data_IF_462760975141
#
_entry.id   IF_462760975141
#
_cell.length_a   1.000
_cell.length_b   1.000
_cell.length_c   1.000
_cell.angle_alpha   90.00
_cell.angle_beta   90.00
_cell.angle_gamma   90.00
#
_symmetry.space_group_name_H-M   'P 1'
#
loop_
_entity.id
_entity.type
_entity.pdbx_description
1 polymer ?
#
# COMPACT_ATOMS: atom_id res chain seq x y z
N UNK A 1 37.83 -44.99 97.47
CA UNK A 1 37.32 -45.40 95.77
C UNK A 1 35.56 -44.47 95.94
N UNK A 2 35.53 -43.66 95.43
CA UNK A 2 34.32 -42.80 95.25
C UNK A 2 33.15 -43.28 94.26
N UNK A 3 32.35 -43.67 94.26
CA UNK A 3 31.06 -44.13 93.42
C UNK A 3 30.54 -42.64 92.87
N UNK A 4 31.34 -42.50 91.21
CA UNK A 4 30.40 -40.92 91.23
C UNK A 4 28.82 -41.99 90.78
N UNK A 5 27.81 -40.89 91.23
CA UNK A 5 26.15 -41.40 91.07
C UNK A 5 25.78 -40.63 89.76
N UNK A 6 25.70 -40.87 88.46
CA UNK A 6 24.74 -40.41 87.59
C UNK A 6 23.37 -40.76 88.06
N UNK A 7 22.25 -39.92 88.28
CA UNK A 7 20.98 -40.49 88.81
C UNK A 7 20.35 -40.04 87.07
N UNK A 8 20.71 -41.35 86.47
CA UNK A 8 19.89 -41.08 85.03
C UNK A 8 18.14 -41.14 85.40
N UNK A 9 17.62 -40.29 85.01
CA UNK A 9 16.47 -40.26 84.85
C UNK A 9 16.13 -39.02 84.37
N UNK A 10 16.50 -38.22 83.55
CA UNK A 10 15.69 -37.51 82.32
C UNK A 10 14.97 -37.97 81.43
N UNK A 11 13.75 -37.77 81.55
CA UNK A 11 12.60 -38.21 80.48
C UNK A 11 13.32 -38.03 79.27
N UNK A 12 12.65 -38.83 78.44
CA UNK A 12 13.35 -39.15 76.79
C UNK A 12 12.71 -37.62 76.20
N UNK A 13 13.27 -37.15 75.42
CA UNK A 13 12.82 -36.60 74.36
C UNK A 13 11.65 -36.89 73.24
N UNK A 14 10.68 -35.95 73.22
CA UNK A 14 9.53 -36.09 72.24
C UNK A 14 9.97 -36.60 71.40
N UNK A 15 9.90 -37.56 70.38
CA UNK A 15 10.17 -37.63 68.92
C UNK A 15 9.33 -37.75 67.89
N UNK A 16 7.62 -38.01 68.88
CA UNK A 16 6.77 -38.01 67.78
C UNK A 16 6.02 -36.59 66.81
N UNK A 17 7.15 -35.29 67.65
CA UNK A 17 7.32 -34.17 66.73
C UNK A 17 7.80 -34.22 65.58
N UNK A 18 9.00 -35.03 65.34
CA UNK A 18 9.56 -35.76 64.18
C UNK A 18 8.84 -35.97 62.84
N UNK A 19 8.72 -34.94 61.80
CA UNK A 19 7.92 -34.73 60.59
C UNK A 19 9.32 -34.80 59.55
N UNK A 20 10.30 -34.97 59.67
CA UNK A 20 11.57 -34.85 58.49
C UNK A 20 11.65 -36.56 58.20
N UNK A 21 11.24 -36.51 56.18
CA UNK A 21 11.54 -37.86 55.77
C UNK A 21 13.09 -37.89 55.48
N UNK A 22 13.46 -38.99 55.15
CA UNK A 22 15.13 -38.89 54.39
C UNK A 22 14.91 -38.07 52.77
N UNK A 23 13.71 -37.60 52.29
CA UNK A 23 13.49 -37.24 51.14
C UNK A 23 13.33 -35.52 51.58
N UNK A 24 13.43 -35.29 52.86
CA UNK A 24 13.67 -33.82 53.51
C UNK A 24 14.74 -33.43 53.44
N UNK A 25 15.59 -34.19 53.47
CA UNK A 25 17.30 -34.59 54.14
C UNK A 25 18.18 -34.56 52.82
N UNK A 26 19.07 -33.38 52.90
CA UNK A 26 20.56 -33.64 51.60
C UNK A 26 21.03 -35.22 51.82
N UNK A 27 21.19 -35.55 50.81
CA UNK A 27 22.36 -36.94 50.68
C UNK A 27 23.32 -36.35 51.12
N UNK A 28 23.86 -37.96 51.82
CA UNK A 28 25.34 -37.32 53.09
C UNK A 28 24.86 -36.97 54.13
N UNK A 29 23.85 -36.53 54.50
CA UNK A 29 23.55 -36.11 55.68
C UNK A 29 22.94 -37.20 56.84
N UNK A 30 22.75 -37.30 57.72
CA UNK A 30 22.56 -38.04 58.83
C UNK A 30 21.70 -37.42 59.61
N UNK A 31 20.02 -37.95 60.08
CA UNK A 31 19.58 -37.20 61.00
C UNK A 31 18.74 -38.37 62.24
N UNK A 32 18.25 -38.24 62.95
CA UNK A 32 17.56 -39.23 63.89
C UNK A 32 16.09 -39.29 63.53
N UNK A 33 15.45 -40.52 63.27
CA UNK A 33 13.88 -40.15 63.01
C UNK A 33 13.17 -40.03 64.89
N UNK A 34 11.48 -40.43 64.26
CA UNK A 34 10.67 -40.52 65.47
C UNK A 34 11.24 -42.29 66.07
N UNK A 35 11.31 -43.00 65.23
CA UNK A 35 11.72 -44.15 66.07
C UNK A 35 13.21 -43.87 66.89
N UNK A 36 13.58 -42.86 66.88
CA UNK A 36 15.24 -42.99 67.33
C UNK A 36 15.87 -43.17 66.65
N UNK A 37 16.12 -43.70 65.54
CA UNK A 37 16.71 -44.42 64.40
C UNK A 37 17.52 -43.58 63.74
N UNK A 38 18.84 -44.11 62.79
CA UNK A 38 19.89 -43.07 62.13
C UNK A 38 19.29 -43.16 60.74
N UNK A 39 18.79 -41.66 60.33
CA UNK A 39 18.07 -41.84 59.19
C UNK A 39 18.96 -40.89 58.10
N UNK A 40 19.06 -41.68 57.42
CA UNK A 40 20.23 -41.07 55.77
C UNK A 40 19.37 -40.32 54.81
N UNK A 41 19.53 -39.08 54.55
CA UNK A 41 19.10 -38.24 53.58
C UNK A 41 19.42 -38.82 51.91
N UNK A 42 18.29 -37.98 51.38
CA UNK A 42 18.15 -38.86 50.21
C UNK A 42 17.36 -37.52 48.96
N UNK A 43 17.67 -36.46 49.85
CA UNK A 43 17.24 -35.31 48.62
C UNK A 43 18.33 -34.78 47.99
N UNK A 44 17.97 -34.96 46.40
CA UNK A 44 19.24 -34.66 45.54
C UNK A 44 19.86 -33.05 45.60
N UNK A 45 21.56 -33.15 46.13
CA UNK A 45 21.68 -31.75 45.86
C UNK A 45 21.77 -31.25 44.17
N UNK A 46 21.21 -30.04 43.64
CA UNK A 46 21.28 -29.90 42.33
C UNK A 46 22.23 -28.42 42.31
N UNK A 47 23.23 -28.44 43.27
CA UNK A 47 23.69 -26.72 43.13
C UNK A 47 23.11 -25.67 42.37
N UNK A 48 24.11 -25.06 41.56
CA UNK A 48 23.45 -23.67 40.70
C UNK A 48 22.96 -24.38 39.35
N UNK A 49 21.47 -24.25 39.38
CA UNK A 49 21.04 -24.82 37.90
C UNK A 49 20.73 -23.85 36.79
N UNK A 50 21.65 -23.42 36.03
CA UNK A 50 21.28 -22.51 34.73
C UNK A 50 21.14 -23.21 33.45
N UNK A 51 19.88 -21.86 32.95
CA UNK A 51 19.26 -23.03 31.72
C UNK A 51 18.98 -21.58 30.93
N UNK A 52 18.88 -21.85 29.78
CA UNK A 52 18.41 -20.84 28.58
C UNK A 52 17.47 -21.60 27.67
N UNK A 53 16.35 -20.70 27.57
CA UNK A 53 15.28 -21.38 27.49
C UNK A 53 15.06 -20.45 25.77
N UNK A 54 14.42 -20.83 24.56
CA UNK A 54 14.05 -20.24 23.08
C UNK A 54 12.54 -19.83 23.62
N UNK A 55 11.89 -19.36 22.47
CA UNK A 55 10.92 -19.30 22.70
C UNK A 55 9.92 -20.46 22.59
N UNK A 56 8.89 -19.88 23.65
CA UNK A 56 7.92 -21.30 23.99
C UNK A 56 8.28 -22.58 24.35
N UNK A 57 9.84 -22.56 24.96
CA UNK A 57 10.58 -23.33 25.62
C UNK A 57 10.18 -23.39 27.01
N UNK A 58 10.43 -24.89 27.22
CA UNK A 58 9.71 -25.32 29.04
C UNK A 58 11.15 -25.66 29.22
N UNK A 59 11.40 -25.55 31.11
CA UNK A 59 12.55 -26.54 31.34
C UNK A 59 11.83 -27.21 33.14
N UNK A 60 11.51 -28.06 32.89
CA UNK A 60 11.24 -28.79 34.29
C UNK A 60 12.62 -28.81 35.06
N UNK A 61 11.90 -28.18 36.21
CA UNK A 61 12.99 -28.36 37.23
C UNK A 61 12.81 -29.20 38.13
N UNK A 62 14.03 -30.34 38.00
CA UNK A 62 13.96 -31.66 38.57
C UNK A 62 14.14 -31.01 40.24
N UNK A 63 12.94 -31.75 41.15
CA UNK A 63 13.17 -32.21 42.40
C UNK A 63 14.72 -32.25 43.41
N UNK A 64 15.14 -31.27 44.21
CA UNK A 64 16.09 -31.55 44.96
C UNK A 64 16.40 -30.27 45.47
N UNK A 65 17.29 -30.08 46.02
CA UNK A 65 17.90 -28.78 46.95
C UNK A 65 18.90 -28.14 45.82
N UNK A 66 18.29 -26.68 45.78
CA UNK A 66 18.82 -25.52 45.22
C UNK A 66 19.90 -24.50 45.09
N UNK A 67 20.84 -24.73 44.77
CA UNK A 67 21.38 -23.28 45.79
C UNK A 67 21.27 -22.03 45.93
N UNK A 68 20.11 -21.57 44.51
CA UNK A 68 19.74 -20.56 44.48
C UNK A 68 20.51 -19.34 44.14
N UNK A 69 21.56 -20.29 43.59
CA UNK A 69 22.36 -19.12 42.30
C UNK A 69 22.29 -19.12 40.66
N UNK A 70 21.40 -20.51 40.53
CA UNK A 70 20.43 -20.65 39.10
C UNK A 70 20.22 -19.46 38.83
N UNK A 71 20.18 -19.53 37.37
CA UNK A 71 18.97 -18.70 36.80
C UNK A 71 18.48 -19.44 35.79
N UNK A 72 17.35 -18.58 34.76
CA UNK A 72 16.51 -19.24 33.82
C UNK A 72 16.69 -18.04 32.90
N UNK A 73 17.56 -18.07 31.73
CA UNK A 73 18.01 -16.64 31.06
C UNK A 73 16.48 -16.91 29.95
N UNK A 74 15.96 -16.17 28.99
CA UNK A 74 15.46 -16.02 27.73
C UNK A 74 16.47 -14.97 27.04
N UNK A 75 17.28 -15.34 26.25
CA UNK A 75 17.48 -14.09 25.64
C UNK A 75 17.46 -14.09 23.65
N UNK A 76 16.17 -13.46 23.47
CA UNK A 76 15.53 -13.22 22.58
C UNK A 76 15.95 -11.92 21.79
N UNK A 77 16.53 -12.28 20.33
CA UNK A 77 16.74 -10.82 19.53
C UNK A 77 15.04 -10.29 19.40
N UNK A 78 15.31 -8.72 19.68
CA UNK A 78 14.23 -7.84 19.82
C UNK A 78 14.19 -6.57 18.55
N UNK A 79 13.43 -6.33 18.28
CA UNK A 79 13.15 -5.46 16.86
C UNK A 79 12.28 -4.44 16.98
N UNK A 80 12.53 -2.98 17.29
CA UNK A 80 11.56 -1.99 17.72
C UNK A 80 10.47 -2.03 16.66
N UNK A 81 9.20 -1.16 16.85
CA UNK A 81 8.30 -0.62 15.86
C UNK A 81 8.85 -0.29 14.56
N UNK A 82 7.99 -0.83 13.49
CA UNK A 82 8.75 -0.16 12.06
C UNK A 82 7.78 0.34 11.56
N UNK A 83 8.16 1.25 10.66
CA UNK A 83 6.48 2.19 9.38
C UNK A 83 7.32 1.92 8.16
N UNK A 84 6.26 1.51 7.34
CA UNK A 84 6.43 0.95 5.69
C UNK A 84 5.43 1.72 5.28
N UNK A 85 6.36 2.67 4.31
CA UNK A 85 5.50 3.07 2.69
C UNK A 85 5.35 2.24 1.78
N UNK A 86 3.92 1.66 1.66
CA UNK A 86 3.69 0.88 0.50
C UNK A 86 4.62 1.31 -1.00
N UNK A 87 5.06 0.58 -1.88
CA UNK A 87 5.95 0.92 -3.30
C UNK A 87 5.66 -0.14 -3.98
N UNK A 88 6.18 0.14 -5.22
CA UNK A 88 6.07 -0.71 -6.95
C UNK A 88 6.39 -1.68 -6.54
N UNK A 89 7.82 -2.73 -5.75
CA UNK A 89 8.14 -3.40 -5.47
C UNK A 89 8.16 -4.07 -3.92
N UNK A 90 8.42 -5.13 -3.99
CA UNK A 90 8.08 -5.69 -2.39
C UNK A 90 8.87 -5.66 -1.40
N UNK A 91 8.12 -5.14 -0.06
CA UNK A 91 9.17 -5.14 0.82
C UNK A 91 9.62 -5.55 1.81
N UNK A 92 10.28 -5.93 2.17
CA UNK A 92 9.90 -7.02 4.07
C UNK A 92 10.50 -6.52 4.83
N UNK A 93 9.44 -6.69 6.45
CA UNK A 93 10.43 -6.67 7.34
C UNK A 93 11.09 -7.72 7.96
N UNK A 94 12.03 -7.09 7.89
CA UNK A 94 13.07 -8.80 8.40
C UNK A 94 12.95 -8.88 9.47
N UNK A 95 11.63 -9.40 10.89
CA UNK A 95 11.23 -9.69 11.76
C UNK A 95 11.73 -11.23 11.99
N UNK A 96 11.93 -12.25 11.04
CA UNK A 96 12.77 -13.64 11.33
C UNK A 96 13.44 -13.43 12.57
N UNK A 97 13.24 -14.62 13.20
CA UNK A 97 14.23 -14.79 14.84
C UNK A 97 14.01 -13.96 15.52
N UNK A 98 13.03 -12.73 15.38
CA UNK A 98 13.03 -11.51 16.49
C UNK A 98 11.81 -11.74 17.05
N UNK A 99 11.62 -11.26 18.49
CA UNK A 99 10.55 -10.33 19.17
C UNK A 99 10.33 -9.07 18.95
N UNK A 100 8.84 -8.32 18.41
CA UNK A 100 8.76 -7.22 18.07
C UNK A 100 8.01 -6.97 19.12
N UNK A 101 9.06 -5.68 19.49
CA UNK A 101 8.75 -4.30 20.92
C UNK A 101 7.48 -3.60 20.46
N UNK A 102 7.54 -3.43 19.31
CA UNK A 102 6.20 -2.30 19.05
C UNK A 102 5.97 -3.10 17.75
N UNK A 103 4.61 -2.23 17.21
CA UNK A 103 3.60 -2.45 15.86
C UNK A 103 4.20 -2.07 14.97
N UNK A 104 4.09 -3.00 13.52
CA UNK A 104 4.36 -2.85 12.07
C UNK A 104 3.27 -1.63 11.98
N UNK A 105 3.48 -0.51 11.60
CA UNK A 105 2.39 0.21 11.06
C UNK A 105 2.65 0.14 9.24
N UNK A 106 1.79 -0.15 8.73
CA UNK A 106 2.19 0.66 6.67
C UNK A 106 1.08 1.33 6.97
N UNK A 107 2.05 2.44 6.12
CA UNK A 107 1.21 4.21 6.21
C UNK A 107 0.20 3.94 4.88
N UNK A 108 -0.48 5.02 4.70
CA UNK A 108 -1.66 4.47 3.53
C UNK A 108 -1.47 5.10 2.96
N UNK A 109 -1.98 4.74 1.33
CA UNK A 109 -1.17 5.34 0.26
C UNK A 109 -2.24 6.64 -0.33
N UNK A 110 -1.65 8.24 -0.51
CA UNK A 110 -2.20 8.92 -0.60
C UNK A 110 -2.69 8.86 -2.12
N UNK A 111 -3.98 9.35 -1.84
CA UNK A 111 -4.94 10.07 -3.63
C UNK A 111 -5.12 8.23 -3.92
N UNK A 112 -5.10 7.64 -3.59
CA UNK A 112 -5.99 5.99 -3.69
C UNK A 112 -7.44 6.54 -3.76
N UNK A 113 -8.06 7.10 -4.84
CA UNK A 113 -9.46 7.09 -5.01
C UNK A 113 -9.85 6.68 -6.00
N UNK A 114 -11.04 6.57 -6.39
CA UNK A 114 -11.72 5.63 -7.51
C UNK A 114 -11.59 6.48 -8.81
N UNK A 115 -11.40 7.91 -8.81
CA UNK A 115 -11.34 8.44 -9.73
C UNK A 115 -10.06 9.05 -10.02
N UNK A 116 -9.26 8.27 -9.37
CA UNK A 116 -7.51 8.10 -9.86
C UNK A 116 -7.17 6.61 -10.66
N UNK A 117 -8.01 5.49 -10.43
CA UNK A 117 -8.15 4.61 -10.72
C UNK A 117 -8.80 4.60 -12.34
N UNK A 118 -8.16 3.85 -13.29
CA UNK A 118 -8.82 3.54 -14.32
C UNK A 118 -10.08 2.36 -13.80
N UNK A 119 -10.69 2.43 -14.72
CA UNK A 119 -12.55 2.37 -14.75
C UNK A 119 -12.26 0.60 -14.62
N UNK A 120 -12.80 -0.50 -13.91
CA UNK A 120 -13.08 -1.53 -13.69
C UNK A 120 -11.58 -2.13 -13.19
N UNK A 121 -10.41 -1.71 -12.86
CA UNK A 121 -9.08 -1.81 -12.22
C UNK A 121 -9.40 -1.45 -10.39
N UNK A 122 -8.84 -2.58 -9.95
CA UNK A 122 -8.98 -2.84 -8.08
C UNK A 122 -7.76 -2.81 -7.66
N UNK A 123 -7.50 -1.36 -6.61
CA UNK A 123 -6.35 -1.37 -6.72
C UNK A 123 -6.12 -1.14 -4.84
N UNK A 124 -5.81 -1.53 -4.16
CA UNK A 124 -6.00 -1.50 -2.22
C UNK A 124 -7.38 -1.51 -2.09
N UNK A 125 -8.00 -2.32 -2.94
CA UNK A 125 -9.96 -2.90 -2.54
C UNK A 125 -10.74 -1.38 -2.96
N UNK A 126 -9.85 -0.41 -4.00
CA UNK A 126 -10.70 0.31 -4.60
C UNK A 126 -10.96 0.14 -6.17
N UNK A 127 -12.30 0.53 -6.51
CA UNK A 127 -11.97 0.01 -7.80
C UNK A 127 -12.53 1.34 -8.43
N UNK A 128 -11.95 1.68 -9.54
CA UNK A 128 -11.66 2.77 -10.37
C UNK A 128 -12.52 2.72 -11.07
N UNK A 129 -13.23 4.13 -11.28
CA UNK A 129 -14.36 4.64 -11.75
C UNK A 129 -13.94 6.07 -13.04
N UNK A 130 -12.55 5.95 -13.50
CA UNK A 130 -11.47 6.77 -14.08
C UNK A 130 -11.99 6.34 -15.72
N UNK A 131 -12.52 6.72 -16.44
CA UNK A 131 -12.76 6.84 -17.88
C UNK A 131 -12.13 7.62 -18.82
N UNK A 132 -11.57 9.02 -18.49
CA UNK A 132 -10.87 9.50 -19.24
C UNK A 132 -9.79 9.64 -20.13
N UNK A 133 -9.17 10.64 -21.09
CA UNK A 133 -7.93 10.23 -21.24
C UNK A 133 -7.56 11.83 -21.23
N UNK A 134 -6.09 11.58 -20.38
CA UNK A 134 -5.50 12.89 -20.09
C UNK A 134 -4.84 13.44 -21.12
N UNK A 135 -5.48 14.40 -22.27
CA UNK A 135 -4.67 15.07 -23.24
C UNK A 135 -3.32 15.56 -23.11
N UNK A 136 -2.30 15.71 -24.06
CA UNK A 136 -1.04 16.26 -23.70
C UNK A 136 -1.38 18.13 -23.75
N UNK A 137 -0.05 18.80 -23.70
CA UNK A 137 -0.14 20.17 -23.79
C UNK A 137 -0.80 20.72 -24.97
N UNK A 138 -0.15 19.82 -26.11
CA UNK A 138 -0.83 20.22 -27.58
C UNK A 138 -2.11 20.00 -27.93
N UNK A 139 -2.99 19.08 -26.62
CA UNK A 139 -4.39 18.64 -26.98
C UNK A 139 -4.97 20.04 -26.70
N UNK A 140 -5.80 20.41 -28.13
CA UNK A 140 -7.06 21.32 -27.80
C UNK A 140 -8.16 20.49 -27.33
N UNK A 141 -8.64 19.34 -28.21
CA UNK A 141 -9.82 18.78 -27.76
C UNK A 141 -9.63 16.93 -27.80
N UNK A 142 -9.81 16.13 -26.43
CA UNK A 142 -9.27 14.92 -26.55
C UNK A 142 -10.54 14.07 -26.02
N UNK A 143 -11.33 13.51 -26.65
CA UNK A 143 -12.67 12.74 -26.27
C UNK A 143 -13.15 12.87 -24.93
N UNK A 144 -13.89 14.47 -24.99
CA UNK A 144 -14.38 14.49 -24.16
C UNK A 144 -13.86 16.07 -23.47
N UNK A 145 -12.65 15.77 -22.99
CA UNK A 145 -12.18 16.98 -22.50
C UNK A 145 -10.97 18.27 -23.31
N UNK A 146 -12.39 19.25 -23.55
CA UNK A 146 -12.23 20.76 -23.68
C UNK A 146 -11.86 21.48 -23.81
N UNK A 147 -10.12 21.24 -23.79
CA UNK A 147 -8.78 22.18 -23.55
C UNK A 147 -9.31 23.46 -24.04
N UNK A 148 -9.69 23.61 -24.94
CA UNK A 148 -9.63 25.08 -25.91
C UNK A 148 -10.44 25.37 -25.63
N UNK A 149 -11.58 25.23 -24.88
CA UNK A 149 -12.70 25.89 -25.10
C UNK A 149 -13.15 26.21 -25.84
N UNK A 150 -13.31 24.62 -26.79
CA UNK A 150 -14.60 24.95 -27.70
C UNK A 150 -15.73 25.70 -27.67
N UNK A 151 -16.33 26.14 -28.12
CA UNK A 151 -17.92 26.51 -28.35
C UNK A 151 -18.52 25.53 -29.69
N UNK A 152 -19.73 25.45 -29.82
CA UNK A 152 -20.16 24.34 -30.68
C UNK A 152 -21.52 25.64 -31.00
N UNK A 153 -21.60 25.68 -32.30
CA UNK A 153 -22.82 26.55 -33.47
C UNK A 153 -23.64 25.40 -33.53
N UNK A 154 -24.55 25.86 -34.41
CA UNK A 154 -25.84 25.26 -35.11
C UNK A 154 -25.21 23.35 -35.55
N UNK A 155 -25.98 22.16 -35.16
CA UNK A 155 -25.47 20.90 -35.53
C UNK A 155 -24.15 20.51 -34.82
N UNK A 156 -24.08 21.15 -33.78
CA UNK A 156 -22.58 20.71 -32.99
C UNK A 156 -22.93 20.09 -31.16
N UNK A 157 -22.70 18.87 -31.20
CA UNK A 157 -23.02 18.58 -29.83
C UNK A 157 -21.40 18.26 -29.08
N UNK A 158 -20.94 18.41 -27.95
CA UNK A 158 -19.97 17.82 -26.91
C UNK A 158 -20.92 17.00 -26.47
N UNK A 159 -20.29 15.81 -26.45
CA UNK A 159 -20.79 14.59 -25.95
C UNK A 159 -19.28 14.27 -25.07
N UNK A 160 -19.86 12.98 -23.84
CA UNK A 160 -19.10 12.50 -23.30
C UNK A 160 -17.53 12.05 -24.16
N UNK A 161 -17.41 11.64 -24.93
CA UNK A 161 -15.97 10.79 -25.68
C UNK A 161 -15.82 11.99 -26.93
N UNK A 162 -16.39 12.34 -27.59
CA UNK A 162 -16.43 13.34 -28.91
C UNK A 162 -17.29 14.44 -28.85
N UNK A 163 -16.86 15.36 -30.13
CA UNK A 163 -17.76 16.29 -30.75
C UNK A 163 -18.56 15.66 -31.63
N UNK A 164 -20.02 15.58 -31.80
CA UNK A 164 -20.46 14.72 -32.81
C UNK A 164 -21.04 16.15 -33.61
N UNK A 165 -21.32 15.91 -34.81
CA UNK A 165 -21.74 16.69 -35.93
C UNK A 165 -22.82 16.01 -36.73
N UNK A 166 -24.45 16.72 -36.35
CA UNK A 166 -25.58 16.60 -36.71
C UNK A 166 -25.70 16.69 -38.09
N UNK A 167 -26.52 15.82 -38.62
CA UNK A 167 -27.70 16.30 -40.22
C UNK A 167 -27.99 17.75 -39.71
N UNK A 168 -27.61 18.51 -40.64
CA UNK A 168 -28.48 19.86 -40.76
C UNK A 168 -28.78 20.33 -41.84
N UNK A 169 -29.99 21.24 -42.67
CA UNK A 169 -29.66 21.78 -43.52
C UNK A 169 -29.04 22.34 -44.74
N UNK A 170 -27.78 22.42 -44.12
CA UNK A 170 -26.66 22.95 -44.76
C UNK A 170 -25.35 21.76 -45.03
N UNK A 171 -26.06 20.60 -44.13
CA UNK A 171 -24.98 19.37 -44.16
C UNK A 171 -23.79 19.58 -43.21
N UNK A 172 -23.55 20.44 -42.07
CA UNK A 172 -22.73 20.56 -40.72
C UNK A 172 -22.75 21.24 -40.13
N UNK A 173 -21.55 21.71 -39.27
CA UNK A 173 -21.82 22.54 -37.99
C UNK A 173 -20.38 23.41 -37.83
N UNK A 174 -19.87 24.17 -36.86
CA UNK A 174 -18.91 24.68 -36.68
C UNK A 174 -18.53 24.93 -35.07
N UNK A 175 -17.05 24.82 -34.42
CA UNK A 175 -16.90 24.66 -33.40
C UNK A 175 -15.60 26.27 -33.36
N UNK A 176 -15.84 26.65 -32.42
CA UNK A 176 -14.80 27.87 -32.21
C UNK A 176 -14.03 27.93 -30.89
N UNK A 177 -12.48 28.33 -31.13
CA UNK A 177 -11.68 28.00 -29.68
C UNK A 177 -12.02 29.61 -28.70
N UNK A 178 -11.33 29.54 -27.78
CA UNK A 178 -11.74 30.80 -27.28
C UNK A 178 -10.82 31.43 -27.34
N UNK A 179 -10.64 32.62 -27.17
CA UNK A 179 -10.05 33.92 -27.97
C UNK A 179 -8.46 33.46 -27.51
N UNK A 180 -7.88 32.80 -26.62
CA UNK A 180 -6.57 32.75 -26.00
C UNK A 180 -5.63 31.52 -26.49
N UNK A 181 -6.15 30.80 -27.43
CA UNK A 181 -5.59 29.60 -28.00
C UNK A 181 -4.39 29.81 -29.04
N UNK A 182 -3.39 29.68 -28.60
CA UNK A 182 -1.91 30.08 -30.02
C UNK A 182 -2.04 28.98 -30.25
N UNK A 183 -1.89 29.07 -31.80
CA UNK A 183 -1.29 28.09 -32.98
C UNK A 183 0.05 28.59 -33.57
N UNK A 184 0.38 30.21 -32.94
CA UNK A 184 2.04 30.55 -33.67
C UNK A 184 3.27 28.89 -33.00
N UNK A 185 3.87 28.48 -33.46
CA UNK A 185 5.08 27.55 -33.45
C UNK A 185 4.56 26.11 -33.76
N UNK A 186 3.35 26.40 -34.11
CA UNK A 186 3.58 24.64 -34.48
C UNK A 186 2.81 24.26 -36.09
N UNK A 187 3.28 23.10 -36.80
CA UNK A 187 3.02 23.15 -37.99
C UNK A 187 1.78 22.51 -38.51
N UNK A 188 1.13 21.89 -37.54
CA UNK A 188 0.13 21.41 -38.16
C UNK A 188 -1.10 21.73 -37.45
N UNK A 189 -2.63 22.24 -37.58
CA UNK A 189 -3.61 21.51 -36.62
C UNK A 189 -4.13 20.19 -37.01
N UNK A 190 -4.21 19.26 -36.23
CA UNK A 190 -4.94 17.81 -36.66
C UNK A 190 -6.15 17.59 -35.90
N UNK A 191 -6.97 16.83 -36.56
CA UNK A 191 -8.56 16.48 -36.15
C UNK A 191 -8.39 15.07 -36.31
N UNK A 192 -8.51 14.26 -35.96
CA UNK A 192 -9.22 12.76 -35.67
C UNK A 192 -10.48 12.73 -35.53
N UNK A 193 -11.02 11.72 -36.38
CA UNK A 193 -12.61 11.53 -36.41
C UNK A 193 -12.59 10.53 -37.26
N UNK A 194 -14.37 9.94 -37.07
CA UNK A 194 -14.97 9.53 -38.45
C UNK A 194 -15.79 10.36 -39.48
N UNK A 195 -15.98 10.92 -40.09
CA UNK A 195 -16.29 11.51 -40.89
C UNK A 195 -16.87 11.04 -42.08
N UNK A 196 -18.31 11.38 -42.34
CA UNK A 196 -19.38 10.91 -43.69
C UNK A 196 -19.01 11.05 -44.88
N UNK A 197 -18.31 11.27 -45.31
CA UNK A 197 -17.78 12.05 -46.40
C UNK A 197 -18.01 13.86 -46.79
N UNK A 198 -17.09 14.78 -47.62
CA UNK A 198 -16.93 15.99 -47.15
C UNK A 198 -15.54 16.86 -47.04
N UNK A 199 -15.74 17.40 -46.48
CA UNK A 199 -14.72 18.77 -46.20
C UNK A 199 -14.98 19.32 -44.67
N UNK A 200 -13.49 19.15 -43.97
CA UNK A 200 -13.56 20.16 -42.99
C UNK A 200 -12.49 20.98 -43.47
N UNK A 201 -13.15 22.68 -43.02
CA UNK A 201 -12.51 24.01 -43.33
C UNK A 201 -11.70 24.52 -42.05
N UNK A 202 -10.76 24.90 -41.91
CA UNK A 202 -10.04 25.48 -40.80
C UNK A 202 -10.13 27.11 -41.14
N UNK A 203 -10.82 28.27 -40.54
CA UNK A 203 -10.73 29.55 -40.96
C UNK A 203 -9.84 30.18 -39.64
N UNK A 204 -8.50 30.50 -39.53
CA UNK A 204 -7.83 31.38 -38.61
C UNK A 204 -8.48 32.95 -38.77
N UNK A 205 -8.47 33.23 -37.76
CA UNK A 205 -8.56 34.80 -37.74
C UNK A 205 -8.75 35.59 -39.32
N UNK A 206 -7.64 36.11 -39.66
CA UNK A 206 -7.93 37.27 -41.07
C UNK A 206 -6.88 36.47 -41.80
N UNK A 207 -6.82 35.04 -42.39
CA UNK A 207 -6.41 34.41 -43.24
C UNK A 207 -7.33 33.70 -44.43
N UNK A 208 -7.27 33.54 -45.44
CA UNK A 208 -7.56 32.34 -46.22
C UNK A 208 -8.07 30.51 -45.64
N UNK A 209 -9.26 30.76 -45.94
CA UNK A 209 -9.20 29.67 -44.90
C UNK A 209 -9.13 27.83 -45.22
N UNK A 210 -8.55 26.97 -44.98
CA UNK A 210 -7.93 26.11 -45.21
C UNK A 210 -8.76 24.59 -45.54
N UNK A 211 -8.44 24.30 -46.62
CA UNK A 211 -9.67 23.10 -46.46
C UNK A 211 -8.89 21.55 -46.70
N UNK A 212 -9.43 20.36 -46.21
CA UNK A 212 -9.22 19.06 -46.16
C UNK A 212 -10.21 18.51 -46.64
N UNK A 213 -10.62 17.02 -47.75
CA UNK A 213 -11.32 16.59 -47.67
C UNK A 213 -11.37 15.34 -46.63
N UNK A 214 -12.92 15.00 -46.29
CA UNK A 214 -12.24 13.83 -45.42
C UNK A 214 -13.36 12.78 -45.36
N UNK A 215 -13.32 11.42 -45.22
CA UNK A 215 -13.89 10.19 -45.42
C UNK A 215 -13.73 9.18 -44.47
N UNK A 216 -14.24 8.73 -44.03
CA UNK A 216 -14.31 7.24 -43.22
C UNK A 216 -13.54 7.67 -41.84
N UNK A 217 -12.93 6.81 -40.84
CA UNK A 217 -11.98 7.20 -39.90
C UNK A 217 -10.75 7.55 -39.98
N UNK A 218 -9.79 8.10 -39.36
CA UNK A 218 -8.62 9.02 -39.84
C UNK A 218 -8.36 9.99 -38.96
N UNK A 219 -7.01 10.44 -39.38
CA UNK A 219 -6.60 11.99 -39.20
C UNK A 219 -6.64 13.11 -40.23
N UNK A 220 -6.70 13.94 -40.21
CA UNK A 220 -6.56 14.95 -41.53
C UNK A 220 -5.59 16.10 -40.94
N UNK A 221 -4.65 16.86 -41.32
CA UNK A 221 -4.48 17.62 -40.98
C UNK A 221 -3.82 19.09 -42.12
N UNK A 222 -4.07 20.28 -40.97
CA UNK A 222 -4.32 21.04 -41.92
C UNK A 222 -2.45 22.18 -41.91
N UNK A 223 -2.19 22.37 -42.74
CA UNK A 223 -0.46 23.20 -42.80
C UNK A 223 -0.68 24.46 -42.23
N UNK A 224 -0.51 24.48 -40.69
CA UNK A 224 -0.02 25.96 -40.53
C UNK A 224 1.21 26.48 -40.38
N UNK A 225 2.16 26.24 -41.34
CA UNK A 225 3.89 26.47 -41.51
C UNK A 225 3.49 28.59 -42.22
N UNK A 226 2.78 27.94 -42.81
CA UNK A 226 2.26 29.65 -43.77
C UNK A 226 1.65 30.84 -42.87
N UNK A 227 0.74 30.31 -41.57
CA UNK A 227 -0.27 30.48 -40.92
C UNK A 227 0.70 31.35 -39.57
N UNK A 228 0.87 32.87 -39.53
CA UNK A 228 0.87 33.59 -38.34
C UNK A 228 -0.38 33.96 -37.82
N UNK A 229 -1.13 33.05 -36.87
CA UNK A 229 -2.21 33.12 -36.13
C UNK A 229 -2.55 33.27 -34.75
N UNK A 230 -3.21 34.75 -34.70
CA UNK A 230 -3.33 35.18 -33.68
C UNK A 230 -5.01 35.60 -33.67
N UNK A 231 -5.60 34.99 -32.47
CA UNK A 231 -7.36 35.46 -32.66
C UNK A 231 -8.10 34.21 -32.56
N UNK A 232 -9.22 34.05 -32.52
CA UNK A 232 -10.12 33.22 -32.49
C UNK A 232 -9.98 32.27 -33.59
N UNK A 233 -10.13 30.99 -33.75
CA UNK A 233 -9.99 30.06 -34.50
C UNK A 233 -11.50 29.40 -34.83
N UNK A 234 -12.03 28.85 -36.20
CA UNK A 234 -13.29 28.59 -36.33
C UNK A 234 -12.56 27.17 -37.26
N UNK A 235 -13.58 26.19 -36.78
CA UNK A 235 -13.36 25.22 -37.84
C UNK A 235 -14.39 24.23 -38.28
N UNK A 236 -14.78 24.47 -39.18
CA UNK A 236 -16.41 23.88 -40.01
C UNK A 236 -16.48 22.48 -40.32
N UNK A 237 -17.42 21.53 -40.33
CA UNK A 237 -17.09 20.40 -40.47
C UNK A 237 -18.61 20.51 -41.63
N UNK A 238 -18.09 20.59 -43.05
CA UNK A 238 -19.15 20.64 -43.86
C UNK A 238 -19.62 19.18 -44.14
N UNK A 239 -20.20 17.79 -43.08
CA UNK A 239 -20.27 16.78 -43.11
C UNK A 239 -20.98 16.13 -41.70
N UNK A 240 -22.24 16.16 -42.47
CA UNK A 240 -23.26 15.40 -40.74
C UNK A 240 -23.32 14.32 -40.47
N UNK A 241 -23.60 13.65 -39.40
CA UNK A 241 -23.30 12.20 -39.25
C UNK A 241 -22.66 11.64 -38.91
N UNK A 242 -21.41 13.35 -38.30
CA UNK A 242 -20.01 12.60 -38.11
C UNK A 242 -19.28 12.84 -36.61
N UNK A 243 -18.19 12.01 -36.13
CA UNK A 243 -18.03 12.54 -35.01
C UNK A 243 -16.63 13.07 -34.76
N UNK A 244 -16.15 13.94 -34.49
CA UNK A 244 -14.70 14.22 -33.87
C UNK A 244 -14.25 14.09 -32.96
N UNK A 245 -13.04 13.44 -32.52
CA UNK A 245 -12.42 12.52 -31.35
C UNK A 245 -11.59 13.46 -30.86
N UNK A 246 -10.46 13.87 -31.53
CA UNK A 246 -8.94 14.63 -30.88
C UNK A 246 -9.17 16.12 -32.08
N UNK A 247 -8.52 16.41 -31.24
CA UNK A 247 -7.96 18.37 -32.13
C UNK A 247 -6.71 18.19 -31.45
N UNK A 248 -5.33 18.66 -32.16
CA UNK A 248 -4.22 18.61 -31.81
C UNK A 248 -3.22 19.53 -32.39
N UNK A 249 -2.43 20.45 -31.50
CA UNK A 249 -1.06 21.10 -32.45
C UNK A 249 -0.25 20.41 -32.61
N UNK A 250 0.79 20.13 -33.54
CA UNK A 250 2.11 19.50 -33.54
C UNK A 250 2.93 20.44 -34.86
#
# INVERSE_FOLDING_TARGET
MGKIWMPGGGGGADLDVITAGASDVLVGKVIVDKDGEPLIGAMPNREAVSQSLGINGTYTIPAGYHNGAGKVTQNIATMGGQTINPTTSQQTVSSSGRYMTGNVVVNAVANLSAGNIKRGVVVGGVTGTWEGYVGGANDLYIRGANKAGFTGGSYIVFDTAQITIRYGDGGGGRVMTAPNVRFAGYSYLNIEGNFSGGYIQFTPGDISAMQVNVSGSGTWSFNLSAAQITGQCKIFFYNGGSACYRIWLS
#
